data_IF_141378428466
#
_entry.id   IF_141378428466
#
_cell.length_a   1.000
_cell.length_b   1.000
_cell.length_c   1.000
_cell.angle_alpha   90.00
_cell.angle_beta   90.00
_cell.angle_gamma   90.00
#
_symmetry.space_group_name_H-M   'P 1'
#
loop_
_entity.id
_entity.type
_entity.pdbx_description
1 polymer ?
#
# COMPACT_ATOMS: atom_id res chain seq x y z
N UNK A 1 -7.35 10.75 -11.80
CA UNK A 1 -8.34 9.79 -10.83
C UNK A 1 -10.01 9.77 -11.31
N UNK A 2 -10.19 8.56 -10.71
CA UNK A 2 -11.77 8.52 -10.98
C UNK A 2 -13.04 9.14 -10.44
N UNK A 3 -12.48 10.05 -9.59
CA UNK A 3 -13.29 10.43 -8.91
C UNK A 3 -14.25 10.22 -7.94
N UNK A 4 -15.78 10.25 -7.71
CA UNK A 4 -16.61 9.36 -6.99
C UNK A 4 -16.67 7.90 -7.60
N UNK A 5 -16.53 8.06 -8.86
CA UNK A 5 -16.51 6.46 -9.39
C UNK A 5 -15.35 5.94 -9.33
N UNK A 6 -14.22 5.93 -8.20
CA UNK A 6 -13.54 5.59 -7.62
C UNK A 6 -13.82 4.08 -7.70
N UNK A 7 -14.44 3.78 -6.74
CA UNK A 7 -15.72 2.62 -6.38
C UNK A 7 -15.74 1.25 -7.79
N UNK A 8 -15.88 1.79 -8.37
CA UNK A 8 -15.47 0.99 -9.86
C UNK A 8 -14.58 0.29 -10.05
N UNK A 9 -13.13 1.12 -10.00
CA UNK A 9 -11.83 1.08 -9.95
C UNK A 9 -11.51 -0.14 -8.72
N UNK A 10 -12.05 0.20 -7.10
CA UNK A 10 -11.52 -0.62 -6.40
C UNK A 10 -12.55 -2.36 -6.89
N UNK A 11 -13.74 -2.15 -7.13
CA UNK A 11 -14.32 -3.32 -7.64
C UNK A 11 -13.80 -4.15 -8.29
N UNK A 12 -13.19 -3.38 -9.32
CA UNK A 12 -12.62 -4.39 -10.89
C UNK A 12 -11.26 -4.79 -10.13
N UNK A 13 -10.32 -4.35 -9.31
CA UNK A 13 -9.27 -4.13 -8.64
C UNK A 13 -9.45 -5.39 -8.02
N UNK A 14 -10.38 -5.83 -7.36
CA UNK A 14 -10.91 -6.88 -6.06
C UNK A 14 -11.26 -8.07 -6.96
N UNK A 15 -11.69 -7.84 -8.36
CA UNK A 15 -12.14 -9.34 -8.67
C UNK A 15 -10.62 -9.48 -9.75
N UNK A 16 -9.78 -8.65 -9.95
CA UNK A 16 -8.60 -9.26 -10.46
C UNK A 16 -7.43 -9.60 -9.41
N UNK A 17 -7.35 -9.21 -8.60
CA UNK A 17 -6.74 -10.12 -7.16
C UNK A 17 -7.29 -10.99 -6.99
N UNK A 18 -8.83 -11.30 -6.55
CA UNK A 18 -9.59 -12.75 -6.70
C UNK A 18 -9.12 -13.80 -7.40
N UNK A 19 -9.01 -13.47 -8.35
CA UNK A 19 -8.59 -14.41 -9.65
C UNK A 19 -6.93 -14.83 -9.23
N UNK A 20 -5.85 -13.55 -8.94
CA UNK A 20 -4.99 -14.34 -8.46
C UNK A 20 -4.40 -14.59 -7.48
N UNK A 21 -5.26 -14.43 -6.48
CA UNK A 21 -5.67 -15.06 -4.58
C UNK A 21 -5.55 -16.78 -5.22
N UNK A 22 -6.80 -16.81 -6.19
CA UNK A 22 -7.02 -18.29 -6.41
C UNK A 22 -6.09 -18.98 -6.90
N UNK A 23 -5.33 -18.59 -7.81
CA UNK A 23 -4.27 -18.80 -8.39
C UNK A 23 -3.11 -19.59 -7.47
N UNK A 24 -2.76 -18.43 -6.51
CA UNK A 24 -1.75 -18.28 -5.59
C UNK A 24 -2.32 -19.65 -4.47
N UNK A 25 -3.68 -19.50 -4.12
CA UNK A 25 -4.13 -20.51 -2.81
C UNK A 25 -3.97 -22.27 -3.98
N UNK A 26 -4.32 -22.19 -5.28
CA UNK A 26 -3.69 -23.18 -5.85
C UNK A 26 -2.08 -23.86 -5.68
N UNK A 27 -1.37 -22.94 -6.01
CA UNK A 27 0.08 -23.31 -6.22
C UNK A 27 0.97 -23.45 -4.58
N UNK A 28 0.48 -22.86 -3.90
CA UNK A 28 0.22 -22.74 -2.93
C UNK A 28 -0.16 -24.19 -1.58
N UNK A 29 -1.52 -24.61 -1.93
CA UNK A 29 -1.75 -25.92 -1.74
C UNK A 29 -0.54 -27.36 -2.32
N UNK A 30 -0.23 -26.93 -3.31
CA UNK A 30 0.52 -28.25 -3.79
C UNK A 30 1.92 -28.19 -3.80
N UNK A 31 2.65 -26.74 -3.47
CA UNK A 31 4.28 -26.76 -3.16
C UNK A 31 4.21 -26.08 -1.46
N UNK A 32 4.38 -27.18 -0.52
CA UNK A 32 4.56 -27.21 0.64
C UNK A 32 5.63 -26.26 1.13
N UNK A 33 6.17 -25.49 0.51
CA UNK A 33 7.42 -24.98 1.18
C UNK A 33 7.11 -23.38 0.92
N UNK A 34 7.39 -22.86 2.00
CA UNK A 34 7.08 -21.37 2.73
C UNK A 34 8.41 -20.45 1.20
N UNK A 35 7.15 -20.79 0.32
CA UNK A 35 7.45 -19.65 -1.31
C UNK A 35 6.82 -18.46 -1.85
N UNK A 36 7.70 -17.92 -1.71
CA UNK A 36 6.66 -16.96 -2.77
C UNK A 36 6.99 -16.28 -4.16
N UNK A 37 6.12 -15.74 -4.97
CA UNK A 37 6.44 -15.86 -6.24
C UNK A 37 7.36 -16.63 -6.92
N UNK A 38 8.57 -16.03 -6.72
CA UNK A 38 10.17 -16.89 -7.11
C UNK A 38 10.15 -18.06 -7.30
N UNK A 39 9.63 -18.79 -5.48
CA UNK A 39 10.05 -20.20 -5.62
C UNK A 39 9.00 -20.82 -6.42
N UNK A 40 7.85 -20.26 -6.71
CA UNK A 40 6.74 -21.01 -7.88
C UNK A 40 7.34 -20.88 -8.78
N UNK A 41 7.45 -20.32 -9.26
CA UNK A 41 7.98 -19.93 -11.07
C UNK A 41 9.58 -20.57 -11.12
N UNK A 42 10.46 -21.48 -10.09
CA UNK A 42 11.73 -21.67 -10.45
C UNK A 42 10.89 -23.02 -10.30
N UNK A 43 10.07 -23.59 -9.44
CA UNK A 43 9.38 -25.34 -9.38
C UNK A 43 8.66 -25.91 -10.35
N UNK A 44 8.42 -24.58 -11.23
CA UNK A 44 7.27 -24.99 -12.08
C UNK A 44 7.48 -25.06 -13.61
N UNK A 45 8.41 -23.62 -14.10
CA UNK A 45 8.82 -22.81 -15.04
C UNK A 45 10.29 -23.13 -15.39
N UNK A 46 11.37 -23.22 -14.61
CA UNK A 46 12.76 -22.97 -14.54
C UNK A 46 13.45 -21.81 -13.98
N UNK A 47 14.32 -21.85 -13.90
CA UNK A 47 15.65 -21.22 -13.34
C UNK A 47 15.56 -20.30 -14.00
N UNK A 48 15.42 -19.68 -15.17
CA UNK A 48 15.79 -18.58 -15.84
C UNK A 48 14.35 -17.47 -15.97
N UNK A 49 12.97 -17.99 -16.07
CA UNK A 49 11.91 -16.95 -15.31
C UNK A 49 11.69 -16.81 -14.17
N UNK A 50 12.35 -17.79 -12.95
CA UNK A 50 12.55 -17.38 -12.06
C UNK A 50 13.44 -16.46 -11.53
N UNK A 51 14.56 -16.39 -12.02
CA UNK A 51 15.68 -15.05 -11.80
C UNK A 51 14.92 -13.99 -12.13
N UNK A 52 14.35 -13.63 -13.45
CA UNK A 52 13.47 -12.53 -14.07
C UNK A 52 12.47 -12.13 -12.89
N UNK A 53 11.62 -13.21 -12.94
CA UNK A 53 10.71 -13.02 -11.85
C UNK A 53 11.06 -12.52 -10.29
N UNK A 54 12.36 -12.89 -9.63
CA UNK A 54 13.12 -12.34 -9.01
C UNK A 54 13.32 -11.24 -9.00
N UNK A 55 14.44 -11.05 -9.92
CA UNK A 55 14.63 -9.42 -9.84
C UNK A 55 13.31 -7.95 -9.87
N UNK A 56 12.07 -8.73 -10.46
CA UNK A 56 11.14 -7.98 -10.83
C UNK A 56 10.37 -7.83 -9.45
N UNK A 57 10.57 -8.98 -8.88
CA UNK A 57 10.09 -8.52 -7.34
C UNK A 57 10.68 -7.59 -6.58
N UNK A 58 12.07 -7.51 -6.48
CA UNK A 58 12.86 -6.97 -5.67
C UNK A 58 12.68 -5.29 -5.91
N UNK A 59 12.29 -4.84 -7.25
CA UNK A 59 12.07 -3.78 -7.62
C UNK A 59 10.87 -3.26 -7.13
N UNK A 60 9.46 -3.91 -7.38
CA UNK A 60 8.61 -3.84 -6.81
C UNK A 60 8.53 -3.38 -5.18
N UNK A 61 8.90 -4.47 -4.64
CA UNK A 61 9.47 -4.10 -3.13
C UNK A 61 10.22 -2.83 -3.07
N UNK A 62 11.10 -2.78 -3.40
CA UNK A 62 11.97 -1.42 -3.44
C UNK A 62 10.68 0.02 -3.50
N UNK A 63 10.13 0.00 -4.80
CA UNK A 63 9.22 0.85 -4.97
C UNK A 63 7.80 1.00 -4.26
N UNK A 64 7.34 -0.02 -3.67
CA UNK A 64 6.42 0.44 -3.21
C UNK A 64 6.32 0.46 -1.61
N UNK A 65 8.05 -0.06 -0.72
CA UNK A 65 7.93 0.37 0.11
C UNK A 65 8.43 2.05 0.56
N UNK A 66 8.99 2.28 -0.64
CA UNK A 66 9.28 3.71 -0.90
C UNK A 66 7.80 4.61 -0.51
N UNK A 67 6.93 4.48 -1.68
CA UNK A 67 5.43 5.10 -1.66
C UNK A 67 4.89 4.59 -0.28
N UNK A 68 5.32 3.47 -0.11
CA UNK A 68 4.25 3.59 1.66
C UNK A 68 4.87 4.53 2.77
N UNK A 69 6.44 4.51 2.48
CA UNK A 69 6.85 5.30 3.39
C UNK A 69 6.71 7.03 3.33
N UNK A 70 6.05 7.87 1.67
CA UNK A 70 5.85 8.54 1.41
C UNK A 70 4.41 8.73 2.09
N UNK A 71 3.41 8.32 1.81
CA UNK A 71 2.33 7.94 2.61
C UNK A 71 2.41 8.19 3.87
N UNK A 72 2.84 7.57 4.42
CA UNK A 72 2.98 7.80 5.63
C UNK A 72 3.97 9.18 6.37
N UNK A 73 4.33 9.78 5.53
CA UNK A 73 4.82 10.89 6.16
C UNK A 73 3.76 12.15 6.30
N UNK A 74 2.43 11.86 5.10
CA UNK A 74 1.42 12.86 5.29
C UNK A 74 0.73 12.84 6.69
N UNK A 75 0.29 11.33 7.23
CA UNK A 75 -0.19 11.12 8.40
C UNK A 75 0.77 11.37 9.58
N UNK A 76 1.77 11.22 9.35
CA UNK A 76 2.68 11.97 10.37
C UNK A 76 3.09 13.54 10.47
N UNK A 77 3.09 14.42 9.40
CA UNK A 77 3.05 15.94 9.42
C UNK A 77 1.93 16.33 9.84
N UNK A 78 0.67 15.79 9.64
CA UNK A 78 -0.79 16.05 10.54
C UNK A 78 -1.14 16.11 11.70
N UNK A 79 -0.09 15.01 12.31
CA UNK A 79 0.08 14.76 13.83
C UNK A 79 1.02 15.69 14.43
N UNK A 80 2.51 16.09 13.81
CA UNK A 80 3.32 17.02 14.61
C UNK A 80 2.28 18.34 14.33
N UNK A 81 1.50 18.45 13.24
CA UNK A 81 0.87 19.70 13.25
C UNK A 81 -0.55 19.74 14.26
N UNK A 82 -0.76 19.16 14.37
CA UNK A 82 -1.65 18.69 16.29
C UNK A 82 -1.25 19.18 17.03
N UNK A 83 0.48 19.02 17.16
CA UNK A 83 0.75 19.31 18.45
C UNK A 83 1.49 21.20 18.60
N UNK A 84 1.04 21.94 17.27
CA UNK A 84 1.58 23.32 16.96
C UNK A 84 2.83 23.28 16.85
N UNK A 85 3.26 22.44 15.96
CA UNK A 85 4.52 22.17 15.54
C UNK A 85 4.60 21.89 13.73
N UNK A 86 5.14 22.84 12.88
CA UNK A 86 5.43 22.55 11.25
C UNK A 86 6.68 22.20 10.96
N UNK A 87 6.38 21.75 10.74
CA UNK A 87 7.74 20.88 9.41
C UNK A 87 7.80 21.97 7.86
N UNK A 88 8.29 21.88 8.12
CA UNK A 88 8.82 22.64 6.21
C UNK A 88 8.50 22.32 5.49
N UNK A 89 7.96 22.54 4.50
CA UNK A 89 7.76 22.27 3.45
C UNK A 89 8.48 21.60 2.35
N UNK A 90 10.15 22.17 2.35
CA UNK A 90 11.07 21.79 2.03
C UNK A 90 11.57 20.25 2.40
N UNK A 91 11.12 20.09 3.31
CA UNK A 91 11.37 18.55 4.05
C UNK A 91 10.54 17.96 4.20
N UNK A 92 8.99 17.91 3.86
CA UNK A 92 8.36 16.74 4.10
C UNK A 92 7.89 16.71 2.64
N UNK A 93 8.34 17.43 1.14
CA UNK A 93 7.98 16.77 -0.05
C UNK A 93 9.08 16.59 -0.70
N UNK A 94 9.32 16.23 -1.85
CA UNK A 94 10.28 16.27 -3.15
C UNK A 94 10.10 17.07 -4.02
N UNK A 95 11.07 17.33 -4.83
CA UNK A 95 11.57 18.49 -5.80
C UNK A 95 9.98 18.63 -6.96
N UNK A 96 9.79 17.33 -7.27
CA UNK A 96 8.33 17.54 -8.30
C UNK A 96 7.37 18.38 -7.26
N UNK A 97 7.23 17.99 -6.23
CA UNK A 97 5.94 18.87 -5.18
C UNK A 97 6.73 20.16 -4.26
N UNK A 98 7.22 20.99 -5.23
CA UNK A 98 8.17 22.13 -4.57
C UNK A 98 8.70 21.78 -3.23
N UNK A 99 9.42 20.25 -2.82
CA UNK A 99 10.45 20.40 -1.68
C UNK A 99 11.47 20.28 -1.99
N UNK A 100 12.38 19.32 -1.23
CA UNK A 100 13.79 19.10 -1.59
C UNK A 100 13.93 17.78 -1.30
N UNK A 101 13.08 17.29 -0.03
CA UNK A 101 13.87 15.74 0.35
C UNK A 101 12.34 15.67 1.17
N UNK A 102 11.13 14.57 1.26
CA UNK A 102 11.15 13.57 2.23
C UNK A 102 11.53 12.77 2.82
N UNK A 103 12.20 14.08 4.05
CA UNK A 103 12.63 13.28 5.36
C UNK A 103 12.14 12.80 6.43
N UNK A 104 10.82 12.80 6.58
CA UNK A 104 10.40 11.80 7.28
C UNK A 104 10.24 10.27 6.64
N UNK A 105 9.85 10.06 5.29
CA UNK A 105 9.84 8.69 4.77
C UNK A 105 10.87 8.17 5.03
N UNK A 106 12.02 9.49 4.77
CA UNK A 106 13.95 8.61 4.93
C UNK A 106 14.47 8.02 6.00
N UNK A 107 13.59 8.99 7.22
CA UNK A 107 14.23 8.70 8.63
C UNK A 107 12.97 7.62 9.06
N UNK A 108 12.08 7.17 9.35
CA UNK A 108 11.27 6.28 8.96
C UNK A 108 11.65 4.49 8.13
N UNK A 109 12.59 5.05 6.91
CA UNK A 109 12.35 3.75 6.33
C UNK A 109 14.12 3.24 6.67
N UNK A 110 14.98 3.72 7.17
CA UNK A 110 15.93 3.89 7.85
C UNK A 110 16.28 3.14 9.12
N UNK A 111 15.18 3.54 10.07
CA UNK A 111 14.60 3.26 11.47
C UNK A 111 14.34 1.80 11.27
N UNK A 112 13.46 1.50 10.36
CA UNK A 112 12.99 0.28 10.46
C UNK A 112 13.93 -0.76 9.44
N UNK A 113 14.71 -0.08 8.40
CA UNK A 113 15.98 -0.94 8.01
C UNK A 113 16.71 -2.03 9.08
N UNK A 114 16.95 -0.62 9.93
CA UNK A 114 18.16 -0.96 11.14
C UNK A 114 17.33 -1.40 11.94
N UNK A 115 16.08 -1.91 12.48
CA UNK A 115 15.31 -2.60 13.49
C UNK A 115 14.99 -3.90 12.80
N UNK A 116 14.74 -4.28 11.24
CA UNK A 116 14.50 -5.48 10.40
C UNK A 116 16.41 -5.87 10.92
N UNK A 117 17.43 -4.95 10.68
CA UNK A 117 19.02 -5.79 10.89
C UNK A 117 19.07 -6.48 12.06
N UNK A 118 18.56 -6.05 13.32
CA UNK A 118 18.74 -6.90 14.60
C UNK A 118 17.70 -7.60 14.51
N UNK A 119 17.08 -8.13 13.74
CA UNK A 119 16.27 -9.17 13.67
C UNK A 119 15.04 -8.93 14.16
N UNK A 120 14.03 -9.14 13.57
CA UNK A 120 12.36 -9.04 14.24
C UNK A 120 12.08 -10.25 14.35
N UNK A 121 12.25 -10.92 15.91
CA UNK A 121 11.47 -11.94 16.45
C UNK A 121 9.79 -11.57 16.62
N UNK A 122 9.20 -11.69 15.88
CA UNK A 122 7.43 -11.37 15.70
C UNK A 122 6.88 -12.11 16.84
N UNK A 123 6.25 -11.45 17.80
CA UNK A 123 5.26 -12.43 18.56
C UNK A 123 3.69 -12.44 17.78
N UNK A 124 3.24 -13.60 17.05
CA UNK A 124 1.64 -13.53 16.74
C UNK A 124 1.07 -12.80 17.43
N UNK A 125 1.10 -12.27 18.77
CA UNK A 125 0.10 -11.33 19.03
C UNK A 125 0.04 -9.64 18.63
N UNK A 126 1.75 -9.48 18.64
CA UNK A 126 1.69 -7.86 18.04
C UNK A 126 1.34 -7.77 16.94
N UNK A 127 1.35 -8.64 15.80
CA UNK A 127 1.36 -8.59 14.85
C UNK A 127 -0.80 -8.65 14.11
N UNK A 128 -1.18 -9.62 15.44
CA UNK A 128 -2.78 -9.36 15.30
C UNK A 128 -3.29 -8.29 16.05
N UNK A 129 -2.63 -8.04 17.17
CA UNK A 129 -3.10 -6.48 17.56
C UNK A 129 -3.24 -5.43 16.32
N UNK A 130 -1.61 -5.38 16.06
CA UNK A 130 -2.02 -4.50 15.04
C UNK A 130 -2.88 -4.47 13.52
N UNK A 131 -2.83 -5.28 13.46
CA UNK A 131 -4.31 -5.70 12.09
C UNK A 131 -5.58 -5.72 13.02
N UNK A 132 -5.98 -5.98 14.22
CA UNK A 132 -7.18 -5.53 14.74
C UNK A 132 -7.16 -3.88 14.84
N UNK A 133 -6.30 -2.92 15.57
CA UNK A 133 -6.22 -1.41 15.34
C UNK A 133 -6.77 -1.06 14.43
N UNK A 134 -5.48 -1.58 12.82
CA UNK A 134 -6.30 -1.18 11.75
C UNK A 134 -7.99 -1.15 11.35
N UNK A 135 -8.08 -2.40 11.41
CA UNK A 135 -9.49 -2.80 11.39
C UNK A 135 -10.38 -1.54 12.21
N UNK A 136 -10.43 -2.03 13.17
CA UNK A 136 -11.12 -0.80 14.17
C UNK A 136 -11.02 0.64 13.38
N UNK A 137 -9.81 1.16 12.62
CA UNK A 137 -9.99 3.10 12.50
C UNK A 137 -10.89 2.65 11.59
N UNK A 138 -10.67 2.15 10.25
CA UNK A 138 -11.48 2.09 9.41
C UNK A 138 -12.78 1.88 9.63
N UNK A 139 -13.29 0.87 10.75
CA UNK A 139 -15.08 1.07 10.66
C UNK A 139 -15.16 1.89 11.73
N UNK A 140 -14.42 2.55 12.42
CA UNK A 140 -14.86 3.70 13.30
C UNK A 140 -14.73 4.66 12.34
N UNK A 141 -14.21 5.42 11.01
CA UNK A 141 -14.30 6.00 10.12
C UNK A 141 -15.40 5.84 9.19
N UNK A 142 -15.39 4.62 8.80
CA UNK A 142 -16.90 4.45 8.08
C UNK A 142 -18.13 4.40 8.68
N UNK A 143 -18.10 4.31 9.86
CA UNK A 143 -19.21 4.48 11.18
C UNK A 143 -19.88 5.60 11.42
N UNK A 144 -18.11 6.69 11.70
CA UNK A 144 -18.82 8.15 11.82
C UNK A 144 -18.67 8.57 10.75
N UNK A 145 -17.67 8.54 9.65
CA UNK A 145 -18.57 9.13 8.21
C UNK A 145 -19.57 9.15 7.54
N UNK A 146 -20.66 8.24 7.67
CA UNK A 146 -21.61 7.87 6.99
C UNK A 146 -23.09 8.86 7.32
N UNK A 147 -22.62 9.51 8.69
CA UNK A 147 -23.14 10.27 9.11
C UNK A 147 -23.47 12.01 8.34
N UNK A 148 -21.93 11.92 8.04
CA UNK A 148 -21.16 13.02 7.32
C UNK A 148 -21.35 13.23 5.87
N UNK A 149 -21.69 11.77 4.94
CA UNK A 149 -21.91 12.24 3.72
C UNK A 149 -23.19 12.72 3.23
N UNK A 150 -22.51 13.72 2.12
CA UNK A 150 -23.71 14.35 1.15
C UNK A 150 -23.39 13.77 -0.20
N UNK A 151 -24.50 12.81 -0.71
CA UNK A 151 -25.13 12.65 -2.49
C UNK A 151 -24.36 13.65 -3.02
N UNK A 152 -24.07 15.21 -3.18
CA UNK A 152 -24.25 15.96 -3.96
C UNK A 152 -22.79 15.72 -4.35
N UNK A 153 -21.84 15.19 -3.55
CA UNK A 153 -20.23 15.29 -3.81
C UNK A 153 -20.34 14.42 -4.76
N UNK A 154 -21.10 12.83 -5.27
CA UNK A 154 -21.09 11.76 -6.27
C UNK A 154 -21.43 12.63 -7.41
N UNK A 155 -21.98 13.86 -7.91
CA UNK A 155 -21.97 13.93 -8.94
C UNK A 155 -21.18 15.48 -9.27
N UNK A 156 -20.67 15.02 -10.79
CA UNK A 156 -20.64 13.48 -11.51
C UNK A 156 -20.07 12.67 -11.35
N UNK A 157 -20.65 11.45 -11.15
CA UNK A 157 -19.84 10.00 -10.84
C UNK A 157 -18.85 9.74 -11.32
N UNK A 158 -18.65 9.88 -12.62
CA UNK A 158 -17.55 10.20 -13.45
C UNK A 158 -17.20 10.68 -14.33
N UNK A 159 -16.36 11.56 -13.63
CA UNK A 159 -16.31 13.28 -14.48
C UNK A 159 -15.07 13.16 -15.77
N UNK A 160 -13.76 12.07 -15.41
CA UNK A 160 -13.14 11.37 -16.39
C UNK A 160 -13.43 10.09 -17.49
N UNK A 161 -14.91 9.75 -16.96
CA UNK A 161 -15.50 9.11 -17.39
C UNK A 161 -14.77 7.37 -17.41
N UNK A 162 -14.70 6.58 -18.14
CA UNK A 162 -14.66 4.93 -18.42
C UNK A 162 -12.83 4.92 -18.30
N UNK A 163 -12.20 6.07 -18.86
CA UNK A 163 -10.56 5.82 -18.86
C UNK A 163 -10.13 6.78 -17.80
N UNK A 164 -11.01 7.09 -16.64
CA UNK A 164 -10.15 7.61 -15.11
C UNK A 164 -10.90 6.49 -14.60
N UNK A 165 -11.85 5.57 -15.07
CA UNK A 165 -11.74 4.18 -13.84
C UNK A 165 -11.27 3.25 -13.76
N UNK A 166 -10.41 3.22 -15.32
CA UNK A 166 -9.76 2.43 -15.62
C UNK A 166 -8.05 2.87 -15.05
N UNK A 167 -7.85 3.93 -15.15
CA UNK A 167 -6.68 4.34 -14.29
C UNK A 167 -6.63 4.77 -12.96
N UNK A 168 -7.65 5.21 -12.05
CA UNK A 168 -8.18 5.43 -10.89
C UNK A 168 -7.19 4.28 -9.88
N UNK A 169 -7.56 3.06 -10.71
CA UNK A 169 -7.38 1.44 -9.91
C UNK A 169 -5.89 1.20 -9.87
N UNK A 170 -4.69 1.99 -10.32
CA UNK A 170 -3.48 2.02 -10.51
C UNK A 170 -2.46 2.32 -10.09
#
# INVERSE_FOLDING_TARGET
DAGPAVIFSFILAAIICGFIALCYAEIASTLPASGSVYTYSYATIGEFVAHLVGWSLLLIYIVATAAVAAGWTGYFHNLIKGFGLEIPKALVTIPSHGGIVNLPAVIITLILAWMLSRGTRESKRINNTMVLIKIGMILLFITVGIFYVKPMNWIPIAPYGLSGVFTGGA
#
